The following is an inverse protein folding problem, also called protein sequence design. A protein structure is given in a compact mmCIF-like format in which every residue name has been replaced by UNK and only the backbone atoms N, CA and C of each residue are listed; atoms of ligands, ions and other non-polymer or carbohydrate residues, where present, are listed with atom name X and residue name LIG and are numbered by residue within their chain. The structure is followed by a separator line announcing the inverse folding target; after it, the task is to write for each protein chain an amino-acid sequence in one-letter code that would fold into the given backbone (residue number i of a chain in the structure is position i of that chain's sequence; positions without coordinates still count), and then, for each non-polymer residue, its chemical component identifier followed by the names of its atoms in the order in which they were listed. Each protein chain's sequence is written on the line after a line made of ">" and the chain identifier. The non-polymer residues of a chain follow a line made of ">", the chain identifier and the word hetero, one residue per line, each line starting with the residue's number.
data_IF_899909868430
#
_entry.id   IF_899909868430
#
_cell.length_a   1.000
_cell.length_b   1.000
_cell.length_c   1.000
_cell.angle_alpha   90.00
_cell.angle_beta   90.00
_cell.angle_gamma   90.00
#
_symmetry.space_group_name_H-M   'P 1'
#
loop_
_entity.id
_entity.type
_entity.pdbx_description
1 polymer ?
#
# COMPACT_ATOMS: atom_id res chain seq x y z
N UNK A 1 -3.57 -7.91 19.03
CA UNK A 1 -3.12 -7.80 20.49
C UNK A 1 -1.19 -7.69 20.90
N UNK A 2 -0.54 -8.50 20.61
CA UNK A 2 0.55 -8.77 20.70
C UNK A 2 1.69 -7.19 19.90
N UNK A 3 1.02 -7.20 18.38
CA UNK A 3 1.63 -6.38 18.01
C UNK A 3 1.22 -4.18 18.11
N UNK A 4 0.28 -4.58 18.87
CA UNK A 4 -0.39 -2.92 19.38
C UNK A 4 0.37 -3.01 20.64
N UNK A 5 0.49 -4.39 21.64
CA UNK A 5 1.27 -3.80 22.81
C UNK A 5 2.61 -3.50 22.34
N UNK A 6 3.85 -4.17 21.58
CA UNK A 6 5.12 -3.76 21.15
C UNK A 6 5.19 -2.40 20.73
N UNK A 7 3.90 -2.38 19.46
CA UNK A 7 3.85 -0.84 19.19
C UNK A 7 4.14 0.35 20.44
N UNK A 8 2.95 0.43 21.34
CA UNK A 8 2.75 1.01 22.42
C UNK A 8 3.80 1.18 22.95
N UNK A 9 4.78 -0.33 23.65
CA UNK A 9 6.33 -0.21 24.28
C UNK A 9 7.36 0.74 23.47
N UNK A 10 7.33 0.31 22.42
CA UNK A 10 8.42 1.14 21.22
C UNK A 10 8.10 2.63 21.17
N UNK A 11 6.93 3.05 21.23
CA UNK A 11 6.37 4.42 21.29
C UNK A 11 6.98 4.92 22.86
N UNK A 12 6.74 4.32 23.71
CA UNK A 12 6.91 4.82 25.14
C UNK A 12 8.67 5.13 24.97
N UNK A 13 8.95 3.79 24.90
CA UNK A 13 10.91 3.99 25.41
C UNK A 13 11.05 4.88 24.22
N UNK A 14 11.22 5.20 22.80
CA UNK A 14 11.05 6.43 22.01
C UNK A 14 11.28 7.26 22.21
N UNK A 15 9.62 7.76 23.12
CA UNK A 15 9.54 8.98 23.24
C UNK A 15 10.14 9.69 24.74
N UNK A 16 10.40 8.48 25.27
CA UNK A 16 11.28 8.69 26.74
C UNK A 16 12.30 9.09 26.41
N UNK A 17 13.39 8.30 25.30
CA UNK A 17 14.73 8.53 25.00
C UNK A 17 14.91 10.00 24.10
N UNK A 18 13.88 10.66 23.38
CA UNK A 18 14.46 11.80 22.63
C UNK A 18 14.20 12.69 23.53
N UNK A 19 13.59 12.77 24.90
CA UNK A 19 13.49 13.58 25.60
C UNK A 19 11.80 14.07 25.38
N UNK A 20 10.67 13.54 25.08
CA UNK A 20 9.36 13.89 24.97
C UNK A 20 9.00 14.33 23.72
N UNK A 21 7.97 14.21 23.08
CA UNK A 21 7.35 14.35 21.96
C UNK A 21 7.11 16.58 21.75
N UNK A 22 6.72 16.54 22.85
CA UNK A 22 7.05 18.19 22.38
C UNK A 22 8.14 19.11 22.46
N UNK A 23 9.30 18.45 22.83
CA UNK A 23 10.42 19.22 22.66
C UNK A 23 10.70 18.58 21.35
N UNK A 24 10.54 17.67 21.13
CA UNK A 24 10.62 16.91 19.47
C UNK A 24 10.34 18.10 18.24
N UNK A 25 8.48 17.98 18.85
CA UNK A 25 8.14 19.32 17.82
C UNK A 25 8.22 20.38 17.59
N UNK A 26 9.29 21.30 19.02
CA UNK A 26 9.51 22.67 19.23
C UNK A 26 10.98 22.89 18.20
N UNK A 27 11.40 22.02 18.67
CA UNK A 27 13.18 21.92 17.50
C UNK A 27 12.45 21.67 15.80
N UNK A 28 11.44 21.14 16.06
CA UNK A 28 11.42 20.98 14.45
C UNK A 28 10.63 22.29 13.88
N UNK A 29 9.59 22.65 14.55
CA UNK A 29 9.20 24.14 14.26
C UNK A 29 10.14 25.24 14.40
N UNK A 30 11.40 25.43 15.12
CA UNK A 30 12.32 25.88 15.21
C UNK A 30 13.27 26.46 13.78
N UNK A 31 13.77 25.18 13.48
CA UNK A 31 14.22 24.71 12.20
C UNK A 31 13.44 25.57 10.78
N UNK A 32 13.42 26.09 10.10
CA UNK A 32 12.52 26.63 8.58
C UNK A 32 12.81 25.37 7.10
N UNK A 33 13.52 24.50 7.29
CA UNK A 33 13.90 23.50 7.10
C UNK A 33 12.72 22.13 6.84
N UNK A 34 12.35 22.22 8.51
CA UNK A 34 11.42 21.05 8.97
C UNK A 34 10.16 21.56 9.34
N UNK A 35 10.06 22.51 10.11
CA UNK A 35 8.67 23.44 9.92
C UNK A 35 7.70 22.99 9.22
N UNK A 36 7.87 23.20 8.02
CA UNK A 36 6.47 22.30 7.04
C UNK A 36 6.27 21.47 7.01
N UNK A 37 6.83 20.75 7.53
CA UNK A 37 6.66 18.70 7.79
C UNK A 37 5.45 18.80 9.03
N UNK A 38 5.35 20.09 9.76
CA UNK A 38 4.42 19.74 10.56
C UNK A 38 3.44 20.77 10.31
N UNK A 39 3.57 21.61 9.26
CA UNK A 39 2.01 22.56 8.38
C UNK A 39 1.68 21.86 6.61
N UNK A 40 1.09 22.36 6.31
CA UNK A 40 0.64 21.71 5.54
C UNK A 40 1.06 22.42 4.23
N UNK A 41 1.77 23.18 4.34
CA UNK A 41 2.76 24.25 3.45
C UNK A 41 3.19 23.79 2.36
N UNK A 42 3.92 22.72 2.59
CA UNK A 42 4.53 22.21 1.20
C UNK A 42 3.50 21.42 0.45
N UNK A 43 2.61 21.08 0.93
CA UNK A 43 1.79 20.30 0.12
C UNK A 43 0.51 21.03 -0.66
N UNK A 44 0.52 20.95 -2.13
CA UNK A 44 -0.68 21.24 -2.76
C UNK A 44 -1.95 20.56 -2.22
N UNK A 45 -2.92 21.73 -2.23
CA UNK A 45 -4.00 20.71 -1.91
C UNK A 45 -5.03 20.06 -3.02
N UNK A 46 -4.39 20.13 -4.68
CA UNK A 46 -4.76 18.69 -5.43
C UNK A 46 -4.24 17.45 -4.63
N UNK A 47 -2.48 17.99 -4.67
CA UNK A 47 -2.28 16.35 -3.40
C UNK A 47 -2.88 15.58 -2.90
N UNK A 48 -3.10 16.85 -1.57
CA UNK A 48 -4.05 16.55 -0.55
C UNK A 48 -5.29 15.85 -0.58
N UNK A 49 -5.79 16.62 -1.57
CA UNK A 49 -7.16 15.70 -2.28
C UNK A 49 -7.34 14.09 -2.79
N UNK A 50 -5.84 14.43 -3.28
CA UNK A 50 -5.86 12.88 -4.12
C UNK A 50 -5.59 11.47 -3.18
N UNK A 51 -5.18 11.75 -1.95
CA UNK A 51 -4.72 11.19 -1.06
C UNK A 51 -7.09 10.10 -0.43
N UNK A 52 -7.59 10.97 -0.83
CA UNK A 52 -8.74 10.82 -0.58
C UNK A 52 -9.49 9.24 -1.34
N UNK A 53 -8.40 9.40 -2.38
CA UNK A 53 -8.94 8.44 -3.02
C UNK A 53 -8.69 6.87 -2.95
N UNK A 54 -7.42 7.07 -1.75
CA UNK A 54 -6.39 5.73 -1.89
C UNK A 54 -7.63 5.06 -1.21
N UNK A 55 -8.11 5.29 -0.06
CA UNK A 55 -8.94 4.32 0.63
C UNK A 55 -10.31 3.37 -0.42
N UNK A 56 -10.81 3.81 -1.30
CA UNK A 56 -11.40 3.42 -2.71
C UNK A 56 -10.96 1.70 -2.74
N UNK A 57 -9.20 1.45 -2.90
CA UNK A 57 -8.30 0.55 -3.04
C UNK A 57 -8.55 -0.56 -2.13
N UNK A 58 -9.44 -0.64 -0.38
CA UNK A 58 -9.85 -1.35 0.19
C UNK A 58 -10.75 -2.12 -0.45
N UNK A 59 -11.54 -1.93 -1.56
CA UNK A 59 -12.46 -2.12 -1.84
C UNK A 59 -12.85 -3.44 -2.81
N UNK A 60 -11.16 -3.12 -3.91
CA UNK A 60 -10.73 -3.97 -4.66
C UNK A 60 -9.56 -5.31 -3.93
N UNK A 61 -9.31 -4.51 -2.86
CA UNK A 61 -8.18 -5.90 -1.78
C UNK A 61 -8.47 -7.22 -2.46
N UNK A 62 -8.58 -8.17 -3.08
CA UNK A 62 -9.18 -9.68 -2.93
C UNK A 62 -9.04 -10.83 -1.86
N UNK A 63 -7.57 -10.60 -1.21
CA UNK A 63 -7.55 -11.18 0.34
C UNK A 63 -8.41 -10.43 1.18
N UNK A 64 -8.99 -9.02 1.29
CA UNK A 64 -9.75 -8.93 2.16
C UNK A 64 -11.37 -9.26 1.63
N UNK A 65 -11.60 -9.56 0.10
CA UNK A 65 -12.86 -9.93 -0.13
C UNK A 65 -12.97 -11.55 0.27
N UNK A 66 -12.01 -11.88 0.13
CA UNK A 66 -11.93 -13.31 0.29
C UNK A 66 -12.32 -13.82 1.74
N UNK A 67 -11.25 -12.95 2.77
CA UNK A 67 -11.75 -12.73 3.74
C UNK A 67 -12.85 -12.71 4.81
N UNK A 68 -14.09 -11.98 3.37
CA UNK A 68 -15.20 -11.54 4.05
C UNK A 68 -16.01 -12.77 3.57
N UNK A 69 -15.86 -13.27 2.48
CA UNK A 69 -16.59 -14.51 1.69
C UNK A 69 -16.59 -15.58 2.85
N UNK A 70 -15.44 -15.99 3.20
CA UNK A 70 -15.05 -16.95 4.08
C UNK A 70 -15.66 -16.48 5.93
N UNK A 71 -16.00 -15.80 5.97
CA UNK A 71 -16.55 -15.82 7.47
C UNK A 71 -18.06 -16.24 8.01
N UNK A 72 -17.56 -17.20 8.53
CA UNK A 72 -18.76 -17.95 8.97
C UNK A 72 -20.36 -17.72 9.91
N UNK A 73 -20.16 -16.39 10.41
CA UNK A 73 -21.01 -15.66 10.88
C UNK A 73 -20.56 -14.13 10.75
N UNK A 74 -22.25 -13.68 10.00
CA UNK A 74 -22.00 -11.96 9.45
C UNK A 74 -21.85 -11.16 10.98
N UNK A 75 -22.62 -11.71 12.06
CA UNK A 75 -22.24 -10.83 13.42
C UNK A 75 -20.61 -10.55 13.73
N UNK A 76 -19.76 -11.64 13.09
CA UNK A 76 -18.26 -11.73 13.64
C UNK A 76 -17.92 -10.46 12.33
N UNK A 77 -18.67 -10.08 11.20
CA UNK A 77 -18.04 -9.30 10.07
C UNK A 77 -18.41 -8.21 10.78
N UNK A 78 -19.83 -7.73 10.99
CA UNK A 78 -19.75 -6.37 11.58
C UNK A 78 -18.71 -5.48 12.50
N UNK A 79 -18.46 -6.45 13.65
CA UNK A 79 -17.69 -6.15 14.34
C UNK A 79 -16.21 -6.04 13.74
N UNK A 80 -15.82 -6.82 13.10
CA UNK A 80 -14.47 -6.80 12.74
C UNK A 80 -14.20 -5.49 11.71
N UNK A 81 -15.33 -4.83 11.07
CA UNK A 81 -15.53 -3.72 9.89
C UNK A 81 -15.75 -2.83 10.52
N UNK A 82 -16.33 -2.65 11.97
CA UNK A 82 -15.83 -1.61 13.17
C UNK A 82 -14.61 -0.96 13.46
N UNK A 83 -14.29 -2.45 14.41
CA UNK A 83 -12.97 -1.89 15.12
C UNK A 83 -11.60 -1.88 14.14
N UNK A 84 -11.54 -2.34 12.65
CA UNK A 84 -10.89 -2.49 11.73
C UNK A 84 -10.13 -1.14 11.64
N UNK A 85 -10.76 0.08 11.41
CA UNK A 85 -10.31 1.57 10.76
C UNK A 85 -9.74 1.93 12.58
N UNK A 86 -10.54 1.88 13.51
CA UNK A 86 -10.17 2.50 15.10
C UNK A 86 -8.70 1.35 15.42
N UNK A 87 -8.43 0.44 14.97
CA UNK A 87 -7.00 -0.49 15.11
C UNK A 87 -6.11 0.01 14.15
N UNK A 88 -6.62 0.20 12.54
CA UNK A 88 -5.60 1.60 11.83
C UNK A 88 -5.12 2.80 12.28
N UNK A 89 -6.12 3.24 12.76
CA UNK A 89 -5.62 4.57 13.40
C UNK A 89 -4.86 5.11 14.87
N UNK A 90 -4.89 3.68 15.47
CA UNK A 90 -4.17 3.33 16.58
C UNK A 90 -2.64 3.10 16.37
N UNK A 91 -3.03 2.37 15.32
CA UNK A 91 -1.22 2.14 14.24
C UNK A 91 -0.04 3.29 14.02
N UNK A 92 -1.17 3.61 12.25
CA UNK A 92 -0.61 4.60 11.98
C UNK A 92 -0.40 5.78 12.20
N UNK A 93 -1.29 6.41 13.30
CA UNK A 93 -1.02 7.71 13.56
C UNK A 93 0.27 7.84 14.71
N UNK A 94 0.79 7.01 15.36
CA UNK A 94 2.00 6.90 16.13
C UNK A 94 2.92 6.31 15.32
N UNK A 95 3.04 5.67 14.19
CA UNK A 95 3.97 5.40 13.61
C UNK A 95 4.14 6.67 12.65
N UNK A 96 3.10 7.30 12.30
CA UNK A 96 4.14 8.20 11.21
C UNK A 96 4.35 9.77 12.06
N UNK A 97 3.94 9.68 13.43
CA UNK A 97 4.25 10.40 14.35
C UNK A 97 5.81 10.29 14.57
N UNK A 98 5.98 8.97 15.12
CA UNK A 98 7.42 8.61 15.24
C UNK A 98 8.73 9.32 13.78
N UNK A 99 8.21 8.74 12.67
CA UNK A 99 8.54 9.03 11.59
C UNK A 99 9.23 10.87 11.53
N UNK A 100 7.95 11.41 11.68
CA UNK A 100 8.40 12.64 11.42
C UNK A 100 9.22 13.36 13.16
N UNK A 101 9.31 12.85 13.69
CA UNK A 101 10.19 13.10 15.05
C UNK A 101 11.35 12.73 14.85
N UNK A 102 11.54 11.75 14.12
CA UNK A 102 12.72 11.20 13.70
C UNK A 102 13.76 12.50 12.88
N UNK A 103 13.16 13.62 12.29
CA UNK A 103 13.85 14.89 11.62
C UNK A 103 14.95 15.66 12.74
N UNK A 104 13.47 15.57 14.13
CA UNK A 104 14.60 16.42 15.01
C UNK A 104 16.31 15.89 15.76
N UNK A 105 16.26 14.62 15.19
CA UNK A 105 17.16 13.40 16.00
C UNK A 105 18.58 13.06 15.15
N UNK A 106 19.06 14.85 14.71
CA UNK A 106 20.85 15.26 14.33
C UNK A 106 21.50 14.37 15.12
N UNK A 107 21.48 14.24 16.50
CA UNK A 107 22.37 13.25 17.43
C UNK A 107 22.80 12.18 16.90
N UNK A 108 21.88 11.31 16.49
CA UNK A 108 21.72 9.98 15.75
C UNK A 108 22.37 9.79 14.80
N UNK A 109 23.71 9.17 14.10
CA UNK A 109 24.44 9.30 13.05
C UNK A 109 23.93 8.58 11.92
N UNK A 110 23.20 7.44 11.80
CA UNK A 110 21.99 6.83 11.02
C UNK A 110 21.30 7.73 10.53
N UNK A 111 20.83 8.63 11.52
CA UNK A 111 19.31 9.45 11.01
C UNK A 111 20.47 10.53 10.65
N UNK A 112 21.08 11.22 10.83
CA UNK A 112 22.03 12.45 10.27
C UNK A 112 21.96 12.37 8.65
N UNK A 113 22.90 10.53 8.07
CA UNK A 113 23.08 10.58 6.76
C UNK A 113 21.58 10.28 6.49
N UNK A 114 20.75 9.98 6.63
CA UNK A 114 19.21 9.76 5.83
C UNK A 114 18.94 11.27 5.69
N UNK A 115 19.19 12.16 6.43
CA UNK A 115 18.79 13.61 6.26
C UNK A 115 19.84 14.36 5.14
N UNK A 116 21.14 14.11 5.65
CA UNK A 116 22.26 14.71 4.36
C UNK A 116 21.90 14.25 2.88
N UNK A 117 21.54 12.91 2.89
CA UNK A 117 20.99 12.07 1.91
C UNK A 117 19.63 13.08 1.19
N UNK A 118 18.93 13.17 2.22
CA UNK A 118 17.75 14.04 1.15
C UNK A 118 17.70 15.18 1.17
N UNK A 119 18.98 16.13 1.97
CA UNK A 119 19.30 17.01 1.52
C UNK A 119 19.74 17.02 -0.03
N UNK A 120 21.05 16.24 -0.31
CA UNK A 120 21.50 15.98 -1.67
C UNK A 120 21.13 15.88 -2.85
N UNK A 121 19.51 14.96 -2.45
CA UNK A 121 18.64 14.41 -3.35
C UNK A 121 17.71 16.10 -3.56
N UNK A 122 17.73 16.78 -2.99
CA UNK A 122 17.14 18.31 -3.22
C UNK A 122 17.76 19.36 -3.55
N UNK A 123 19.20 19.67 -3.76
CA UNK A 123 20.20 19.64 -4.49
C UNK A 123 20.53 19.45 -5.82
N UNK A 124 20.25 18.26 -6.09
CA UNK A 124 20.67 17.66 -7.49
C UNK A 124 19.53 18.03 -8.76
N UNK A 125 20.70 18.61 -9.93
CA UNK A 125 19.77 18.54 -10.91
C UNK A 125 18.99 18.01 -11.67
N UNK A 126 18.25 18.43 -12.45
CA UNK A 126 17.23 17.29 -12.61
C UNK A 126 17.82 16.46 -13.83
N UNK A 127 19.08 17.29 -14.69
CA UNK A 127 19.70 16.42 -15.28
C UNK A 127 21.02 14.95 -14.61
N UNK A 128 20.87 15.10 -13.38
CA UNK A 128 21.54 14.30 -12.94
C UNK A 128 21.10 12.80 -13.07
N UNK A 129 22.46 11.77 -13.31
CA UNK A 129 22.21 10.01 -13.84
C UNK A 129 21.40 9.50 -12.78
N UNK A 130 20.65 8.83 -13.75
CA UNK A 130 19.41 8.36 -12.64
C UNK A 130 19.52 7.29 -11.47
N UNK A 131 21.12 6.57 -11.88
CA UNK A 131 21.92 6.11 -11.07
C UNK A 131 22.15 6.38 -9.53
N UNK A 132 22.61 7.81 -9.72
CA UNK A 132 22.65 7.97 -8.44
C UNK A 132 21.97 8.95 -7.66
N UNK A 133 21.03 9.27 -8.65
CA UNK A 133 19.54 9.94 -7.76
C UNK A 133 19.01 8.48 -6.68
N UNK A 134 19.40 6.95 -7.42
CA UNK A 134 18.34 6.00 -6.60
C UNK A 134 19.46 5.38 -5.68
N UNK A 135 20.77 5.79 -5.78
CA UNK A 135 21.68 5.24 -4.59
C UNK A 135 21.92 6.16 -3.60
N UNK A 136 21.07 7.89 -3.71
CA UNK A 136 20.60 8.81 -2.85
C UNK A 136 19.70 8.78 -2.00
N UNK A 137 18.05 7.90 -3.14
CA UNK A 137 17.07 7.51 -2.89
C UNK A 137 17.06 6.41 -1.51
N UNK A 138 18.18 5.63 -2.10
CA UNK A 138 18.00 4.12 -1.23
C UNK A 138 18.33 4.78 0.18
N UNK A 139 19.60 5.47 0.48
CA UNK A 139 20.20 6.01 1.44
C UNK A 139 19.05 7.08 2.06
N UNK A 140 18.14 7.64 1.53
CA UNK A 140 17.69 8.80 2.26
C UNK A 140 15.93 8.06 2.91
N UNK A 141 16.29 6.54 2.23
CA UNK A 141 14.81 5.64 2.60
C UNK A 141 13.90 5.96 4.03
N UNK A 142 13.09 6.08 4.56
CA UNK A 142 12.78 6.70 5.66
C UNK A 142 12.16 4.25 6.39
N UNK A 143 12.19 4.27 6.19
CA UNK A 143 11.62 2.36 6.01
C UNK A 143 12.17 1.79 7.05
N UNK A 144 13.71 2.31 7.74
CA UNK A 144 13.76 1.58 8.67
C UNK A 144 14.09 2.42 9.78
N UNK A 145 13.52 3.75 9.98
CA UNK A 145 13.72 4.70 10.95
C UNK A 145 13.20 4.52 12.34
N UNK A 146 12.15 3.71 12.08
CA UNK A 146 11.78 3.14 13.84
C UNK A 146 12.57 2.71 14.42
N UNK A 147 13.29 1.41 13.45
CA UNK A 147 14.11 0.71 14.06
C UNK A 147 15.62 1.18 14.28
N UNK A 148 16.08 2.11 14.15
CA UNK A 148 17.10 3.19 13.93
C UNK A 148 16.76 3.48 15.65
N UNK A 149 15.49 4.52 15.24
CA UNK A 149 15.12 5.08 17.14
C UNK A 149 15.03 3.83 17.90
N UNK A 150 14.81 2.70 17.98
CA UNK A 150 14.92 1.74 19.26
C UNK A 150 15.94 1.07 19.58
N UNK A 151 17.22 1.29 18.37
CA UNK A 151 18.60 0.52 18.72
C UNK A 151 19.25 1.98 19.30
N UNK A 152 18.81 2.85 18.85
CA UNK A 152 19.46 4.21 19.69
C UNK A 152 18.99 4.35 21.01
N UNK A 153 17.88 4.39 20.85
CA UNK A 153 16.77 4.53 22.87
C UNK A 153 16.45 3.55 23.66
N UNK A 154 16.62 2.17 23.25
CA UNK A 154 16.38 0.80 23.86
C UNK A 154 17.68 0.34 23.87
N UNK A 155 17.46 -0.54 25.13
CA UNK A 155 18.26 -1.32 25.90
C UNK A 155 18.41 -2.86 24.86
N UNK A 156 19.74 -3.28 24.11
CA UNK A 156 20.07 -4.24 23.05
C UNK A 156 18.62 -5.02 22.88
N UNK A 157 18.63 -6.02 24.45
CA UNK A 157 17.28 -7.07 24.53
C UNK A 157 16.06 -6.62 24.05
N UNK A 158 16.01 -5.45 23.97
CA UNK A 158 14.28 -4.50 23.97
C UNK A 158 14.16 -4.01 22.64
N UNK A 159 15.63 -3.93 22.06
CA UNK A 159 15.43 -3.20 20.32
C UNK A 159 15.33 -4.44 20.09
N UNK A 160 15.90 -5.70 20.36
CA UNK A 160 15.96 -7.22 19.73
C UNK A 160 13.83 -7.62 20.09
N UNK A 161 13.77 -7.53 20.66
CA UNK A 161 12.60 -8.05 21.18
C UNK A 161 11.32 -7.35 19.78
N UNK A 162 11.57 -5.76 20.15
CA UNK A 162 10.77 -4.94 19.63
C UNK A 162 10.72 -5.32 17.89
N UNK A 163 11.94 -4.92 17.49
CA UNK A 163 12.10 -5.52 16.24
C UNK A 163 11.78 -6.91 15.20
N UNK A 164 11.89 -8.05 16.26
CA UNK A 164 11.38 -9.18 15.75
C UNK A 164 10.37 -8.81 15.77
N UNK A 165 9.08 -7.76 16.56
CA UNK A 165 7.98 -7.79 16.62
C UNK A 165 7.52 -7.13 15.50
N UNK A 166 8.21 -6.46 15.11
CA UNK A 166 7.89 -5.29 13.92
C UNK A 166 7.92 -6.09 12.53
N UNK A 167 8.80 -7.24 12.17
CA UNK A 167 9.43 -7.65 11.26
C UNK A 167 8.03 -9.03 11.08
N UNK A 168 7.57 -9.80 12.48
CA UNK A 168 6.52 -10.71 12.57
C UNK A 168 5.13 -10.00 12.02
N UNK A 169 5.05 -8.61 12.02
CA UNK A 169 4.14 -7.78 11.62
C UNK A 169 3.52 -7.58 9.88
N UNK A 170 5.02 -7.53 9.66
CA UNK A 170 5.45 -7.43 7.99
C UNK A 170 5.38 -8.71 7.52
N UNK A 171 5.76 -10.23 7.73
CA UNK A 171 5.60 -11.39 7.58
C UNK A 171 3.44 -12.01 8.28
N UNK A 172 3.32 -11.28 8.49
CA UNK A 172 1.64 -11.85 8.73
C UNK A 172 1.03 -10.66 7.67
N UNK A 173 1.94 -10.10 6.94
CA UNK A 173 1.23 -10.18 5.11
C UNK A 173 1.15 -10.95 4.31
N UNK A 174 1.54 -12.33 4.84
CA UNK A 174 1.35 -13.39 3.62
C UNK A 174 0.03 -13.57 3.08
N UNK A 175 -1.04 -12.95 3.55
CA UNK A 175 -2.18 -13.02 3.41
C UNK A 175 -2.73 -12.87 2.10
N UNK A 176 -1.64 -12.01 1.45
CA UNK A 176 -2.04 -11.34 -0.05
C UNK A 176 -0.90 -12.59 -0.63
N UNK A 177 0.08 -13.35 -0.41
CA UNK A 177 0.82 -14.01 -1.52
C UNK A 177 -0.57 -14.99 -1.49
N UNK A 178 -0.99 -15.56 0.00
CA UNK A 178 -1.95 -16.83 -0.50
C UNK A 178 -3.09 -16.32 -0.48
N UNK A 179 -3.59 -15.27 -0.94
CA UNK A 179 -4.91 -14.70 -1.88
C UNK A 179 -4.92 -14.76 -3.23
N UNK A 180 -3.45 -14.27 -4.05
CA UNK A 180 -3.01 -14.68 -5.14
C UNK A 180 -2.89 -16.06 -5.47
N UNK A 181 -2.28 -16.73 -4.52
CA UNK A 181 -2.22 -18.35 -4.82
C UNK A 181 -3.62 -18.90 -4.79
N UNK A 182 -4.91 -18.72 -4.34
CA UNK A 182 -6.11 -19.10 -4.48
C UNK A 182 -6.65 -18.66 -5.45
N UNK A 183 -6.85 -17.43 -6.13
CA UNK A 183 -7.27 -16.55 -7.39
C UNK A 183 -6.41 -17.62 -8.30
N UNK A 184 -4.94 -17.99 -8.73
CA UNK A 184 -4.96 -18.65 -9.61
C UNK A 184 -4.77 -20.00 -9.44
N UNK A 185 -5.41 -20.83 -7.99
CA UNK A 185 -5.75 -22.17 -8.19
C UNK A 185 -7.25 -22.61 -8.61
N UNK A 186 -7.81 -21.20 -8.53
CA UNK A 186 -9.63 -21.45 -8.25
C UNK A 186 -9.97 -21.00 -10.40
N UNK A 187 -9.31 -19.73 -10.27
CA UNK A 187 -9.51 -19.07 -11.81
C UNK A 187 -8.74 -19.27 -12.39
N UNK A 188 -7.33 -20.08 -12.62
CA UNK A 188 -6.84 -20.46 -13.96
C UNK A 188 -7.09 -22.12 -13.57
N UNK A 189 -6.22 -22.90 -12.67
CA UNK A 189 -6.22 -24.26 -12.53
C UNK A 189 -7.16 -24.88 -12.49
N UNK A 190 -8.09 -24.84 -11.75
CA UNK A 190 -9.65 -25.54 -11.37
C UNK A 190 -10.32 -25.22 -12.76
N UNK A 191 -10.40 -23.69 -13.41
CA UNK A 191 -11.30 -23.12 -14.64
C UNK A 191 -10.72 -23.55 -15.65
N UNK A 192 -9.61 -24.19 -15.43
CA UNK A 192 -9.43 -25.27 -16.99
C UNK A 192 -9.51 -26.46 -17.19
N UNK A 193 -9.58 -27.38 -16.15
CA UNK A 193 -10.10 -28.40 -15.75
C UNK A 193 -8.78 -28.81 -15.31
N UNK A 194 -7.87 -28.40 -14.74
CA UNK A 194 -7.01 -28.57 -13.70
C UNK A 194 -7.26 -29.96 -12.76
N UNK A 195 -8.45 -29.44 -11.99
CA UNK A 195 -8.98 -30.24 -10.87
C UNK A 195 -9.34 -31.67 -11.05
N UNK A 196 -10.13 -31.08 -11.93
CA UNK A 196 -10.82 -32.50 -13.09
C UNK A 196 -9.76 -33.53 -13.18
N UNK A 197 -8.40 -33.17 -13.77
CA UNK A 197 -7.84 -34.35 -14.56
C UNK A 197 -6.80 -34.70 -13.74
N UNK A 198 -6.74 -33.55 -12.92
CA UNK A 198 -5.34 -33.92 -11.90
C UNK A 198 -5.61 -34.57 -10.32
N UNK A 199 -6.93 -34.01 -10.37
CA UNK A 199 -7.36 -34.13 -8.70
C UNK A 199 -6.87 -33.42 -7.41
N UNK A 200 -7.73 -32.88 -6.50
CA UNK A 200 -7.23 -31.76 -5.37
C UNK A 200 -5.91 -31.90 -4.72
N UNK A 201 -5.65 -33.12 -5.04
CA UNK A 201 -3.88 -33.35 -4.60
C UNK A 201 -2.81 -32.16 -5.24
N UNK A 202 -3.33 -32.38 -6.80
CA UNK A 202 -2.72 -31.62 -7.57
C UNK A 202 -2.98 -30.15 -7.24
N UNK A 203 -3.97 -29.30 -7.44
CA UNK A 203 -4.55 -28.43 -7.00
C UNK A 203 -3.57 -27.93 -6.22
N UNK A 204 -3.88 -28.76 -5.10
CA UNK A 204 -2.43 -28.07 -3.52
C UNK A 204 -1.43 -28.04 -4.14
N UNK A 205 -0.55 -28.69 -4.88
CA UNK A 205 0.54 -28.84 -5.27
C UNK A 205 1.31 -27.48 -5.86
N UNK A 206 0.15 -27.66 -6.91
CA UNK A 206 0.19 -26.38 -8.00
C UNK A 206 0.44 -24.95 -7.48
N UNK A 207 -0.92 -25.23 -6.33
CA UNK A 207 -0.86 -23.38 -5.39
C UNK A 207 0.51 -23.50 -4.66
N UNK A 208 0.77 -24.32 -3.83
CA UNK A 208 1.92 -24.44 -3.08
C UNK A 208 3.70 -24.17 -4.16
N UNK A 209 3.76 -24.53 -5.17
CA UNK A 209 5.17 -24.33 -6.63
C UNK A 209 4.64 -22.42 -7.03
N UNK A 210 3.32 -22.24 -7.46
CA UNK A 210 2.83 -20.86 -7.53
C UNK A 210 3.71 -19.66 -6.68
N UNK A 211 3.15 -20.06 -5.56
CA UNK A 211 3.70 -19.57 -4.12
C UNK A 211 5.02 -19.37 -4.31
N UNK A 212 5.90 -20.19 -4.32
CA UNK A 212 7.47 -20.45 -4.13
C UNK A 212 7.70 -19.56 -5.24
N UNK A 213 7.58 -19.97 -6.45
CA UNK A 213 8.01 -19.15 -8.11
C UNK A 213 7.80 -17.28 -7.83
N UNK A 214 5.99 -17.27 -7.41
CA UNK A 214 5.99 -15.63 -7.38
C UNK A 214 6.78 -15.08 -6.25
N UNK A 215 7.27 -15.56 -4.93
CA UNK A 215 7.82 -15.23 -3.93
C UNK A 215 9.53 -15.06 -4.39
N UNK A 216 9.56 -15.67 -4.97
CA UNK A 216 11.15 -15.59 -6.32
C UNK A 216 11.05 -14.64 -6.71
N UNK A 217 10.13 -14.16 -8.05
CA UNK A 217 10.39 -13.06 -8.83
C UNK A 217 10.02 -11.87 -7.96
N UNK A 218 9.13 -11.44 -7.05
CA UNK A 218 8.77 -10.68 -6.00
C UNK A 218 9.94 -10.12 -5.17
N UNK A 219 10.75 -11.43 -4.81
CA UNK A 219 11.84 -11.25 -3.98
C UNK A 219 13.44 -10.32 -5.33
N UNK A 220 13.31 -11.12 -6.59
CA UNK A 220 14.58 -10.66 -7.28
C UNK A 220 14.15 -9.06 -7.67
N UNK A 221 12.81 -8.56 -8.01
CA UNK A 221 12.31 -7.48 -8.36
C UNK A 221 12.64 -6.57 -6.94
N UNK A 222 12.45 -6.83 -5.53
CA UNK A 222 12.86 -6.32 -4.52
C UNK A 222 13.93 -5.84 -4.13
N UNK A 223 15.24 -6.87 -4.78
CA UNK A 223 16.42 -6.45 -4.51
C UNK A 223 17.14 -5.21 -5.52
N UNK A 224 15.88 -4.92 -6.75
CA UNK A 224 16.52 -3.66 -7.99
C UNK A 224 15.74 -2.74 -7.80
N UNK A 225 14.87 -2.41 -6.33
CA UNK A 225 13.30 -1.61 -6.35
C UNK A 225 14.43 0.11 -5.72
N UNK A 226 14.58 0.89 -6.07
CA UNK A 226 15.04 2.26 -5.75
C UNK A 226 13.92 2.67 -4.91
N UNK A 227 12.95 2.82 -4.75
CA UNK A 227 11.28 3.04 -4.01
C UNK A 227 11.67 2.59 -2.66
N UNK A 228 11.46 3.65 -1.96
CA UNK A 228 10.60 3.32 -0.08
C UNK A 228 9.53 2.26 -0.36
N UNK A 229 8.76 1.68 0.70
CA UNK A 229 7.86 0.78 0.58
C UNK A 229 6.36 1.92 0.40
N UNK A 230 6.87 2.61 0.62
CA UNK A 230 5.38 4.02 0.71
C UNK A 230 4.89 4.21 -0.76
N UNK A 231 6.21 4.44 -1.15
CA UNK A 231 6.29 5.04 -2.76
C UNK A 231 5.76 3.88 -3.36
N UNK A 232 6.28 2.89 -3.30
CA UNK A 232 6.09 1.44 -4.60
C UNK A 232 4.54 1.04 -3.99
N UNK A 233 3.75 1.05 -2.87
CA UNK A 233 2.44 1.04 -2.51
C UNK A 233 1.74 2.40 -3.28
N UNK A 234 1.81 3.42 -2.98
CA UNK A 234 1.14 4.92 -3.55
C UNK A 234 0.70 4.47 -5.18
N UNK A 235 2.52 4.59 -5.74
CA UNK A 235 2.15 4.40 -6.97
C UNK A 235 1.69 3.39 -8.11
N UNK A 236 1.83 1.95 -7.16
CA UNK A 236 1.79 0.28 -7.86
C UNK A 236 -0.06 0.39 -7.15
N UNK A 237 0.01 -0.25 -5.99
CA UNK A 237 -0.94 -0.93 -5.16
C UNK A 237 -2.19 0.01 -5.04
N UNK A 238 -2.02 0.84 -4.69
CA UNK A 238 -3.24 1.89 -3.84
C UNK A 238 -4.20 2.15 -5.26
N UNK A 239 -2.83 2.84 -6.39
CA UNK A 239 -2.61 3.49 -7.43
C UNK A 239 -4.22 2.09 -8.01
N UNK A 240 -3.78 1.30 -8.65
CA UNK A 240 -4.30 0.27 -9.34
C UNK A 240 -5.36 -0.20 -8.33
N UNK A 241 -5.25 -0.84 -7.65
CA UNK A 241 -6.25 -1.50 -6.77
C UNK A 241 -7.72 -0.14 -6.92
N UNK A 242 -7.53 1.15 -6.42
CA UNK A 242 -8.51 2.34 -6.27
C UNK A 242 -9.00 2.21 -7.73
N UNK A 243 -8.43 2.15 -9.15
CA UNK A 243 -9.10 2.19 -10.39
C UNK A 243 -9.58 1.05 -10.56
N UNK A 244 -9.60 0.27 -9.84
CA UNK A 244 -10.50 -1.32 -9.89
C UNK A 244 -12.01 -1.00 -9.68
N UNK A 245 -11.72 0.20 -8.52
CA UNK A 245 -13.04 0.46 -7.50
C UNK A 245 -14.37 0.25 -8.09
N UNK A 246 -14.63 1.24 -8.94
CA UNK A 246 -15.70 1.44 -9.72
C UNK A 246 -16.11 0.40 -10.89
N UNK A 247 -15.51 -0.54 -11.24
CA UNK A 247 -15.70 -1.85 -11.70
C UNK A 247 -16.52 -2.64 -10.47
N UNK A 248 -15.96 -3.14 -9.51
CA UNK A 248 -16.54 -3.48 -8.31
C UNK A 248 -17.95 -3.35 -7.76
N UNK A 249 -17.98 -1.76 -7.82
CA UNK A 249 -19.18 -1.20 -7.01
C UNK A 249 -20.37 -1.54 -8.70
N UNK A 250 -20.02 -1.03 -9.50
CA UNK A 250 -21.26 -1.32 -10.32
C UNK A 250 -21.29 -2.52 -10.33
N UNK A 251 -20.27 -3.81 -10.77
CA UNK A 251 -20.83 -4.71 -10.66
C UNK A 251 -22.00 -5.78 -9.53
N UNK A 252 -21.71 -4.88 -8.17
CA UNK A 252 -23.00 -5.23 -7.07
C UNK A 252 -24.13 -4.14 -7.16
N UNK A 253 -24.02 -3.64 -7.64
CA UNK A 253 -24.91 -2.25 -7.77
C UNK A 253 -25.76 -1.60 -9.13
N UNK A 254 -25.07 -1.63 -10.20
CA UNK A 254 -25.61 -1.63 -11.47
C UNK A 254 -25.72 -2.12 -11.92
N UNK A 255 -27.54 -2.42 -12.61
CA UNK A 255 -27.68 -3.56 -13.14
C UNK A 255 -27.60 -3.68 -14.59
N UNK A 256 -27.25 -2.45 -15.36
CA UNK A 256 -26.49 -2.69 -16.80
C UNK A 256 -24.64 -2.87 -16.95
N UNK A 257 -24.39 -3.24 -15.72
CA UNK A 257 -23.15 -3.66 -15.68
C UNK A 257 -22.88 -4.54 -16.54
N UNK A 258 -21.98 -4.31 -17.73
CA UNK A 258 -21.47 -5.31 -18.80
C UNK A 258 -19.93 -5.90 -18.64
N UNK A 259 -19.92 -6.63 -19.08
CA UNK A 259 -18.54 -7.59 -19.51
C UNK A 259 -17.68 -6.65 -20.61
N UNK A 260 -18.13 -5.83 -21.16
CA UNK A 260 -17.19 -5.06 -22.05
C UNK A 260 -16.97 -3.66 -21.00
N UNK A 261 -17.55 -3.26 -20.43
CA UNK A 261 -17.31 -2.14 -19.14
C UNK A 261 -16.11 -2.63 -18.12
N UNK A 262 -16.58 -3.64 -17.93
CA UNK A 262 -15.63 -4.51 -16.74
C UNK A 262 -14.27 -4.66 -17.84
N UNK A 263 -13.96 -5.57 -19.11
CA UNK A 263 -12.56 -5.76 -19.81
C UNK A 263 -12.27 -4.70 -19.80
N UNK A 264 -12.74 -3.35 -20.39
CA UNK A 264 -12.31 -1.85 -20.32
C UNK A 264 -11.59 -1.26 -19.53
N UNK A 265 -12.32 -1.76 -18.30
CA UNK A 265 -11.70 -1.45 -17.27
C UNK A 265 -10.40 -2.21 -16.92
N UNK A 266 -10.66 -3.09 -16.76
CA UNK A 266 -9.31 -3.78 -16.42
C UNK A 266 -8.10 -3.84 -17.01
N UNK A 267 -8.26 -3.41 -18.58
CA UNK A 267 -7.14 -3.48 -19.68
C UNK A 267 -6.73 -1.75 -19.20
N UNK A 268 -7.34 -1.02 -18.95
CA UNK A 268 -7.19 0.61 -18.56
C UNK A 268 -6.21 0.43 -17.07
N UNK A 269 -6.53 -0.13 -16.54
CA UNK A 269 -5.73 -0.33 -15.50
C UNK A 269 -4.32 -0.88 -15.80
N UNK A 270 -4.59 -2.30 -16.00
CA UNK A 270 -2.97 -2.79 -16.74
C UNK A 270 -1.76 -2.05 -17.77
N UNK A 271 -2.56 -1.00 -18.23
CA UNK A 271 -2.09 -0.09 -18.86
C UNK A 271 -1.84 1.02 -18.43
N UNK A 272 -2.25 1.43 -17.35
CA UNK A 272 -1.99 3.15 -16.38
C UNK A 272 -0.89 2.38 -15.17
N UNK A 273 -1.24 1.58 -14.74
CA UNK A 273 0.14 1.21 -14.06
C UNK A 273 1.48 0.66 -14.87
N UNK A 274 1.38 0.04 -15.79
CA UNK A 274 3.01 0.00 -16.57
C UNK A 274 3.41 1.24 -17.26
N UNK A 275 2.12 2.57 -17.72
CA UNK A 275 2.37 3.42 -18.05
C UNK A 275 3.43 4.25 -16.57
N UNK A 276 2.17 4.46 -15.53
CA UNK A 276 3.15 5.10 -14.37
C UNK A 276 4.73 4.61 -13.43
N UNK A 277 5.26 2.99 -14.07
CA UNK A 277 6.04 2.65 -13.91
C UNK A 277 7.37 3.20 -14.63
N UNK A 278 6.89 3.53 -16.25
CA UNK A 278 8.03 4.05 -16.84
C UNK A 278 8.48 5.81 -17.05
N UNK A 279 7.44 5.94 -16.74
CA UNK A 279 7.32 7.51 -16.82
C UNK A 279 7.62 8.41 -15.68
N UNK A 280 8.43 8.42 -15.03
CA UNK A 280 8.89 9.29 -13.67
C UNK A 280 8.32 11.09 -13.84
N UNK A 281 7.36 11.17 -13.32
CA UNK A 281 6.80 12.39 -12.94
C UNK A 281 5.65 13.12 -14.21
N UNK A 282 5.05 12.26 -15.10
CA UNK A 282 4.45 12.77 -16.08
C UNK A 282 2.87 12.24 -15.61
N UNK A 283 2.46 11.99 -14.21
CA UNK A 283 0.82 11.96 -13.67
C UNK A 283 1.09 12.68 -12.50
N UNK A 284 2.03 13.59 -12.48
CA UNK A 284 1.19 14.90 -11.83
C UNK A 284 0.34 15.69 -12.49
N UNK A 285 -0.77 15.27 -12.81
CA UNK A 285 -1.76 16.11 -13.73
C UNK A 285 -2.01 17.29 -12.86
N UNK A 286 -1.55 18.32 -12.89
CA UNK A 286 -1.92 19.29 -12.46
C UNK A 286 -1.84 19.44 -10.99
N UNK A 287 -0.67 18.59 -10.52
CA UNK A 287 -0.17 18.25 -9.19
C UNK A 287 -1.15 16.72 -8.44
N UNK A 288 -2.19 16.19 -9.21
CA UNK A 288 -2.89 15.53 -8.46
C UNK A 288 -1.68 14.19 -8.52
N UNK A 289 -1.78 12.87 -7.47
CA UNK A 289 -1.53 11.50 -7.42
C UNK A 289 -2.03 10.82 -8.88
N UNK A 290 -1.47 9.62 -9.23
CA UNK A 290 -2.12 9.14 -10.18
C UNK A 290 -3.37 8.11 -9.89
N UNK A 291 -3.49 8.28 -8.84
CA UNK A 291 -4.91 7.34 -7.83
C UNK A 291 -5.94 8.05 -8.38
N UNK A 292 -5.82 9.48 -8.94
CA UNK A 292 -7.28 10.43 -9.18
C UNK A 292 -7.43 9.55 -10.58
N UNK A 293 -6.68 10.62 -11.83
CA UNK A 293 -7.00 9.97 -12.95
C UNK A 293 -7.48 8.97 -13.26
N UNK A 294 -6.21 7.40 -12.44
CA UNK A 294 -6.94 6.35 -13.25
C UNK A 294 -8.50 5.96 -12.62
N UNK A 295 -8.70 6.20 -11.52
CA UNK A 295 -10.04 5.60 -11.09
C UNK A 295 -11.46 6.79 -11.57
N UNK A 296 -10.68 7.64 -11.68
CA UNK A 296 -12.11 8.79 -12.90
C UNK A 296 -12.13 8.26 -14.12
N UNK A 297 -11.21 7.81 -14.81
CA UNK A 297 -11.09 7.05 -16.39
C UNK A 297 -11.49 5.63 -16.13
N UNK A 298 -11.82 5.04 -14.92
CA UNK A 298 -12.17 3.80 -14.91
C UNK A 298 -13.70 3.86 -14.55
N UNK A 299 -14.19 4.74 -14.10
CA UNK A 299 -15.85 5.48 -13.86
C UNK A 299 -15.90 5.38 -15.65
N UNK A 300 -15.12 6.67 -15.68
CA UNK A 300 -16.04 6.65 -17.15
C UNK A 300 -16.17 5.77 -18.27
N UNK A 301 -14.86 4.98 -17.82
CA UNK A 301 -15.08 4.00 -19.30
C UNK A 301 -16.17 2.51 -18.51
N UNK A 302 -16.29 2.26 -17.80
CA UNK A 302 -17.50 1.60 -16.92
C UNK A 302 -18.65 1.57 -17.62
N UNK A 303 -18.95 3.59 -17.34
CA UNK A 303 -20.30 4.15 -17.84
C UNK A 303 -19.99 4.04 -19.05
N UNK A 304 -19.69 4.77 -19.87
CA UNK A 304 -19.70 4.94 -21.12
C UNK A 304 -19.57 3.48 -22.16
N UNK A 305 -18.46 2.58 -21.88
CA UNK A 305 -18.57 1.17 -22.24
C UNK A 305 -19.67 0.18 -22.31
N UNK A 306 -20.17 0.56 -20.93
CA UNK A 306 -21.49 -0.37 -20.96
C UNK A 306 -22.87 0.77 -21.14
N UNK A 307 -22.89 1.32 -21.58
CA UNK A 307 -23.78 1.88 -22.31
C UNK A 307 -23.83 1.95 -23.74
N UNK A 308 -22.74 1.77 -24.07
CA UNK A 308 -22.42 1.50 -25.51
C UNK A 308 -22.64 -0.15 -26.09
N UNK A 309 -22.86 -1.14 -25.05
CA UNK A 309 -22.50 -2.31 -25.69
C UNK A 309 -24.01 -2.87 -25.16
N UNK A 310 -24.03 -4.14 -25.65
CA UNK A 310 -25.53 -5.05 -25.69
C UNK A 310 -25.93 -4.96 -23.70
N UNK A 311 -26.86 -4.54 -23.08
CA UNK A 311 -27.09 -4.93 -21.86
C UNK A 311 -27.40 -6.22 -21.56
N UNK A 312 -26.61 -6.85 -20.41
CA UNK A 312 -26.89 -8.19 -19.67
C UNK A 312 -28.12 -8.64 -20.10
N UNK A 313 -28.45 -9.81 -20.24
CA UNK A 313 -29.71 -10.83 -20.49
C UNK A 313 -30.33 -10.30 -19.13
N UNK A 314 -31.78 -10.37 -18.83
CA UNK A 314 -32.66 -10.42 -17.75
C UNK A 314 -32.60 -11.48 -17.12
N UNK A 315 -32.28 -12.46 -17.05
CA UNK A 315 -31.99 -13.82 -17.02
C UNK A 315 -30.65 -14.23 -16.02
N UNK A 316 -29.89 -13.51 -16.63
CA UNK A 316 -28.91 -13.12 -15.62
C UNK A 316 -28.86 -11.82 -14.33
N UNK A 317 -29.48 -11.29 -14.73
CA UNK A 317 -30.02 -10.14 -13.96
C UNK A 317 -30.93 -10.75 -12.83
N UNK A 318 -31.63 -11.16 -13.07
CA UNK A 318 -32.69 -12.52 -12.29
C UNK A 318 -32.15 -13.13 -11.59
N UNK A 319 -31.03 -13.58 -11.71
CA UNK A 319 -30.11 -14.49 -10.79
C UNK A 319 -29.65 -13.92 -9.85
N UNK A 320 -29.54 -12.78 -9.16
CA UNK A 320 -28.76 -11.98 -8.59
C UNK A 320 -29.16 -10.75 -7.66
N UNK A 321 -30.68 -11.04 -8.01
CA UNK A 321 -31.42 -9.77 -7.51
C UNK A 321 -32.97 -10.54 -6.72
#
# INVERSE_FOLDING_TARGET
>A
VLFLSFGAVALVVISRGMGGFPAAMESLLASPSTAPLLTRERISPWYYFSYTFIPLSTIAFPHIAIFCLTAKRMVQFKRTVIWYPICLLAIWMPCVFLGVAANALRDVPRIEQKLEARAAIAALPATAPAEERNALRRQAAGDDVVLVMLEAFAPLWLAGILGAGIMAAVMASDSQILALSTMFTEDVFTFYGGTARFGENVQIQTGRVFVVLLTIVAYLIALRAPHGIFDLAVQYAFSGYSAMSPLLVAALFWKRSTKWGALAVTLWVAFAVLYTSQVTGALAWYGLLPVVPMTVISCILMVVVSLLTPPPSAETVGRYV
#
